data_IF_159654186105
#
_entry.id   IF_159654186105
#
_cell.length_a   1.000
_cell.length_b   1.000
_cell.length_c   1.000
_cell.angle_alpha   90.00
_cell.angle_beta   90.00
_cell.angle_gamma   90.00
#
_symmetry.space_group_name_H-M   'P 1'
#
loop_
_entity.id
_entity.type
_entity.pdbx_description
1 polymer ?
#
# COMPACT_ATOMS: atom_id res chain seq x y z
N UNK A 1 24.81 31.54 45.87
CA UNK A 1 23.85 31.38 44.30
C UNK A 1 22.75 30.07 44.48
N UNK A 2 21.21 30.19 44.72
CA UNK A 2 20.87 28.70 44.80
C UNK A 2 19.82 29.12 44.16
N UNK A 3 19.62 28.22 42.94
CA UNK A 3 18.15 27.37 42.71
C UNK A 3 17.94 27.96 40.84
N UNK A 4 17.84 27.24 39.69
CA UNK A 4 16.64 27.10 38.83
C UNK A 4 17.06 26.37 37.47
N UNK A 5 17.38 25.28 37.85
CA UNK A 5 17.17 24.31 36.85
C UNK A 5 16.23 23.30 36.82
N UNK A 6 15.64 22.86 37.86
CA UNK A 6 14.45 21.92 38.20
C UNK A 6 12.94 22.72 37.60
N UNK A 7 13.12 22.67 36.25
CA UNK A 7 11.84 23.04 35.61
C UNK A 7 12.28 22.23 33.79
N UNK A 8 12.73 21.40 33.97
CA UNK A 8 12.55 20.12 32.81
C UNK A 8 12.01 18.88 33.18
N UNK A 9 10.89 18.76 33.93
CA UNK A 9 10.47 17.62 34.24
C UNK A 9 9.24 18.19 33.73
N UNK A 10 7.90 17.34 33.02
CA UNK A 10 7.07 17.83 32.96
C UNK A 10 6.50 18.67 31.54
N UNK A 11 6.91 17.84 30.50
CA UNK A 11 5.97 17.99 29.25
C UNK A 11 6.04 16.25 28.62
N UNK A 12 5.01 15.46 29.52
CA UNK A 12 3.61 15.25 29.45
C UNK A 12 3.19 15.06 27.59
N UNK A 13 3.56 13.55 27.12
CA UNK A 13 2.67 13.02 26.12
C UNK A 13 1.48 13.87 25.63
N UNK A 14 1.19 13.70 24.09
CA UNK A 14 0.28 14.11 23.49
C UNK A 14 0.60 14.86 22.75
N UNK A 15 1.59 14.69 21.12
CA UNK A 15 0.98 15.51 20.05
C UNK A 15 2.04 14.50 19.00
N UNK A 16 1.32 12.93 18.79
CA UNK A 16 2.12 12.59 17.69
C UNK A 16 -0.05 12.72 17.06
N UNK A 17 0.03 13.52 16.55
CA UNK A 17 -0.52 13.89 15.01
C UNK A 17 -1.87 13.14 15.29
N UNK A 18 -3.42 13.93 15.67
CA UNK A 18 -4.05 13.74 14.50
C UNK A 18 -4.49 12.80 13.57
N UNK A 19 -5.84 11.62 14.15
CA UNK A 19 -5.89 11.07 13.37
C UNK A 19 -7.12 12.04 11.81
N UNK A 20 -6.09 12.34 11.22
CA UNK A 20 -6.81 12.69 9.79
C UNK A 20 -7.54 11.78 9.36
N UNK A 21 -8.75 11.53 9.64
CA UNK A 21 -9.94 10.69 8.79
C UNK A 21 -9.92 11.13 7.78
N UNK A 22 -8.86 10.65 6.52
CA UNK A 22 -8.16 11.32 5.34
C UNK A 22 -7.70 9.80 4.54
N UNK A 23 -7.80 9.80 3.38
CA UNK A 23 -7.33 8.70 2.59
C UNK A 23 -5.60 8.48 2.70
N UNK A 24 -5.19 8.09 3.39
CA UNK A 24 -3.57 7.74 3.08
C UNK A 24 -3.46 7.21 2.15
N UNK A 25 -2.05 7.93 1.82
CA UNK A 25 -1.26 7.68 0.26
C UNK A 25 -0.56 6.18 0.89
N UNK A 26 -0.73 5.64 -0.32
CA UNK A 26 0.26 4.10 -0.22
C UNK A 26 1.61 4.37 0.24
N UNK A 27 1.90 3.85 1.18
CA UNK A 27 3.05 3.52 2.00
C UNK A 27 3.94 2.66 1.73
N UNK A 28 5.42 2.11 1.48
CA UNK A 28 5.72 0.68 1.46
C UNK A 28 6.00 0.93 2.96
N UNK A 29 5.86 -0.07 3.93
CA UNK A 29 6.95 0.05 5.06
C UNK A 29 7.71 -0.73 5.37
N UNK A 30 8.43 -1.49 4.36
CA UNK A 30 9.57 -2.11 4.47
C UNK A 30 9.41 -3.45 3.95
N UNK A 31 7.93 -3.98 3.87
CA UNK A 31 7.87 -5.38 3.58
C UNK A 31 8.64 -5.62 2.20
N UNK A 32 8.81 -7.15 2.01
CA UNK A 32 8.68 -7.43 0.60
C UNK A 32 8.51 -8.62 0.36
N UNK A 33 7.00 -8.12 0.35
CA UNK A 33 6.03 -9.02 -0.33
C UNK A 33 5.79 -9.40 -1.87
N UNK A 34 5.73 -10.92 -2.02
CA UNK A 34 6.12 -11.26 -3.37
C UNK A 34 4.61 -11.68 -4.28
N UNK A 35 4.70 -12.02 -5.60
CA UNK A 35 3.45 -12.56 -6.15
C UNK A 35 2.72 -13.21 -5.53
N UNK A 36 3.36 -14.88 -5.54
CA UNK A 36 3.34 -15.94 -5.08
C UNK A 36 3.13 -16.36 -3.63
N UNK A 37 3.38 -14.77 -2.49
CA UNK A 37 2.98 -15.28 -0.75
C UNK A 37 1.98 -13.87 -0.52
N UNK A 38 1.53 -12.79 -1.44
CA UNK A 38 0.46 -12.38 -0.98
C UNK A 38 -0.10 -11.53 -2.04
N UNK A 39 1.03 -10.95 -2.99
CA UNK A 39 0.35 -9.95 -4.01
C UNK A 39 -1.12 -10.56 -4.95
N UNK A 40 -0.69 -11.96 -5.48
CA UNK A 40 -1.00 -12.70 -6.28
C UNK A 40 -3.05 -12.77 -5.29
N UNK A 41 -3.15 -12.90 -4.05
CA UNK A 41 -3.98 -13.13 -3.31
C UNK A 41 -5.02 -12.03 -3.47
N UNK A 42 -4.31 -11.03 -3.26
CA UNK A 42 -4.52 -9.51 -3.43
C UNK A 42 -5.81 -9.32 -4.77
N UNK A 43 -4.93 -9.28 -5.91
CA UNK A 43 -5.26 -9.00 -7.32
C UNK A 43 -6.47 -10.11 -7.69
N UNK A 44 -6.16 -11.54 -7.27
CA UNK A 44 -7.19 -12.31 -7.33
C UNK A 44 -8.79 -11.81 -6.58
N UNK A 45 -8.28 -11.71 -5.55
CA UNK A 45 -9.53 -10.58 -4.50
C UNK A 45 -10.36 -9.72 -5.33
N UNK A 46 -9.58 -8.88 -5.72
CA UNK A 46 -9.88 -7.64 -5.23
C UNK A 46 -10.20 -7.06 -7.47
N UNK A 47 -9.45 -7.79 -8.12
CA UNK A 47 -8.71 -7.44 -9.48
C UNK A 47 -9.83 -7.97 -10.52
N UNK A 48 -9.14 -9.55 -10.26
CA UNK A 48 -9.50 -10.53 -10.93
C UNK A 48 -11.15 -10.90 -10.54
N UNK A 49 -12.15 -10.56 -10.39
CA UNK A 49 -13.80 -10.72 -10.09
C UNK A 49 -14.15 -11.17 -11.14
N UNK A 50 -15.14 -11.70 -11.26
CA UNK A 50 -15.96 -11.86 -12.05
C UNK A 50 -15.66 -11.88 -13.72
N UNK A 51 -15.43 -11.21 -14.26
CA UNK A 51 -14.99 -10.72 -15.66
C UNK A 51 -14.37 -9.63 -15.96
N UNK A 52 -13.84 -9.03 -15.14
CA UNK A 52 -13.11 -7.65 -15.28
C UNK A 52 -11.56 -8.11 -16.02
N UNK A 53 -10.91 -8.89 -14.53
CA UNK A 53 -9.49 -8.86 -15.21
C UNK A 53 -8.98 -10.57 -14.81
N UNK A 54 -9.84 -11.48 -15.09
CA UNK A 54 -9.55 -13.02 -15.10
C UNK A 54 -7.92 -13.55 -15.10
N UNK A 55 -6.87 -12.42 -16.04
CA UNK A 55 -5.82 -13.28 -16.35
C UNK A 55 -4.67 -12.46 -14.81
N UNK A 56 -5.27 -11.45 -14.26
CA UNK A 56 -4.97 -11.15 -13.39
C UNK A 56 -4.54 -12.36 -11.91
N UNK A 57 -5.04 -12.89 -11.85
CA UNK A 57 -4.79 -14.09 -11.02
C UNK A 57 -3.63 -14.89 -11.29
N UNK A 58 -2.94 -14.58 -12.18
CA UNK A 58 -1.32 -15.34 -12.26
C UNK A 58 -0.75 -13.48 -12.72
N UNK A 59 0.82 -14.02 -12.17
CA UNK A 59 1.84 -13.45 -12.48
C UNK A 59 2.03 -13.15 -14.13
N UNK A 60 2.42 -13.92 -14.67
CA UNK A 60 2.42 -14.01 -16.06
C UNK A 60 1.42 -12.80 -16.68
N UNK A 61 -0.12 -12.96 -16.00
CA UNK A 61 -1.41 -12.49 -17.17
C UNK A 61 -1.72 -10.92 -16.72
N UNK A 62 -0.29 -10.42 -15.55
CA UNK A 62 -0.74 -9.09 -14.93
C UNK A 62 0.59 -8.17 -15.76
N UNK A 63 1.72 -9.09 -16.20
CA UNK A 63 3.15 -8.63 -16.71
C UNK A 63 2.98 -7.53 -17.27
N UNK A 64 1.73 -7.92 -19.14
CA UNK A 64 1.79 -6.77 -19.74
C UNK A 64 1.19 -5.16 -19.28
N UNK A 65 0.80 -5.21 -18.41
CA UNK A 65 0.28 -4.01 -17.74
C UNK A 65 1.27 -3.42 -16.31
N UNK A 66 2.55 -4.11 -15.84
CA UNK A 66 3.31 -3.75 -15.45
C UNK A 66 4.28 -3.28 -16.27
N UNK A 67 4.50 -4.28 -17.36
CA UNK A 67 6.28 -3.45 -18.29
C UNK A 67 5.12 -2.03 -18.50
N UNK A 68 4.55 -2.00 -19.25
CA UNK A 68 3.87 -0.35 -19.88
C UNK A 68 2.84 0.74 -18.70
N UNK A 69 2.98 0.22 -17.08
CA UNK A 69 3.38 1.25 -16.30
C UNK A 69 1.97 1.83 -15.59
N UNK A 70 1.23 0.75 -16.55
CA UNK A 70 -0.39 0.91 -16.36
C UNK A 70 -0.69 0.07 -14.82
N UNK A 71 -0.32 -0.51 -14.26
CA UNK A 71 -0.41 -0.76 -13.17
C UNK A 71 -0.32 -0.33 -12.19
N UNK A 72 1.15 0.72 -12.03
CA UNK A 72 0.68 1.78 -10.91
C UNK A 72 0.29 2.66 -10.79
N UNK A 73 -0.58 3.05 -12.44
CA UNK A 73 -0.98 4.53 -12.65
C UNK A 73 -2.31 4.19 -12.21
N UNK A 74 -2.73 3.46 -12.47
CA UNK A 74 -4.42 3.35 -12.27
C UNK A 74 -4.47 2.82 -10.72
N UNK A 75 -3.94 1.83 -9.77
CA UNK A 75 -3.89 1.29 -8.36
C UNK A 75 -3.22 2.31 -7.44
N UNK A 76 -1.91 2.97 -7.71
CA UNK A 76 -1.18 3.66 -6.80
C UNK A 76 -1.53 5.26 -7.39
N UNK A 77 -1.17 5.74 -8.33
CA UNK A 77 -1.89 6.95 -8.66
C UNK A 77 -3.01 7.70 -8.80
N UNK A 78 -3.64 6.95 -9.72
CA UNK A 78 -5.37 7.63 -9.82
C UNK A 78 -6.15 6.85 -8.71
N UNK A 79 -5.69 5.51 -8.13
CA UNK A 79 -6.68 4.95 -7.60
C UNK A 79 -8.08 4.52 -7.91
N UNK A 80 -8.12 4.44 -9.51
CA UNK A 80 -9.11 4.51 -10.34
C UNK A 80 -9.38 2.75 -10.60
N UNK A 81 -8.91 1.88 -9.55
CA UNK A 81 -9.10 0.07 -9.36
C UNK A 81 -9.04 -0.13 -8.08
N UNK A 82 -10.01 -1.10 -7.66
CA UNK A 82 -10.81 -1.69 -8.58
C UNK A 82 -12.10 -0.82 -8.77
N UNK A 83 -12.90 -1.32 -9.95
CA UNK A 83 -13.94 -0.34 -10.09
C UNK A 83 -15.35 -0.87 -9.14
N UNK A 84 -15.60 0.17 -8.20
CA UNK A 84 -16.96 0.00 -7.50
C UNK A 84 -16.54 -1.08 -6.21
N UNK A 85 -15.30 -0.59 -5.88
CA UNK A 85 -15.04 -1.50 -4.79
C UNK A 85 -13.51 -0.50 -4.38
N UNK A 86 -12.97 -0.48 -2.98
CA UNK A 86 -12.03 0.14 -3.13
C UNK A 86 -10.44 -0.90 -2.49
N UNK A 87 -9.46 -1.20 -2.64
CA UNK A 87 -8.39 -1.87 -1.46
C UNK A 87 -8.34 -1.17 -0.35
N UNK A 88 -7.92 -2.31 1.01
CA UNK A 88 -7.72 -1.43 2.34
C UNK A 88 -6.32 -0.67 1.64
N UNK A 89 -6.52 -0.15 3.48
CA UNK A 89 -5.00 0.73 3.50
C UNK A 89 -3.80 -0.68 3.54
N UNK A 90 -3.77 -1.27 4.11
CA UNK A 90 -2.94 -2.62 4.46
C UNK A 90 -2.62 -3.21 2.82
N UNK A 91 -3.71 -3.51 2.34
CA UNK A 91 -3.18 -4.05 0.68
C UNK A 91 -2.57 -3.34 0.09
N UNK A 92 -3.25 -1.69 -0.32
CA UNK A 92 -2.62 -0.62 -0.99
C UNK A 92 -0.97 -0.55 -0.59
N UNK A 93 -0.72 -0.44 0.30
CA UNK A 93 0.53 -0.57 0.99
C UNK A 93 1.64 -1.32 0.96
N UNK A 94 0.85 -2.91 1.03
CA UNK A 94 1.41 -4.35 0.54
C UNK A 94 1.95 -4.21 -0.80
N UNK A 95 0.57 -3.74 -2.50
CA UNK A 95 0.85 -3.48 -3.33
C UNK A 95 2.18 -2.61 -3.61
N UNK A 96 2.09 -1.64 -2.85
CA UNK A 96 3.56 -0.18 -3.17
C UNK A 96 4.65 -0.88 -2.58
N UNK A 97 4.73 -1.51 -1.68
CA UNK A 97 5.73 -2.34 -1.23
C UNK A 97 6.09 -3.65 -2.60
N UNK A 98 5.56 -4.08 -3.07
CA UNK A 98 5.56 -4.81 -4.05
C UNK A 98 6.46 -3.99 -5.55
N UNK A 99 5.63 -3.32 -5.58
CA UNK A 99 6.22 -2.04 -6.73
C UNK A 99 7.70 -1.58 -6.64
N UNK A 100 7.83 -1.21 -5.26
CA UNK A 100 9.12 -0.45 -4.71
C UNK A 100 10.11 -1.37 -5.12
N UNK A 101 9.92 -3.12 -4.85
CA UNK A 101 10.87 -4.08 -4.65
C UNK A 101 10.87 -4.41 -6.06
N UNK A 102 9.98 -4.25 -7.22
CA UNK A 102 10.18 -4.62 -8.47
C UNK A 102 9.49 -5.60 -8.79
N UNK A 103 8.49 -5.48 -8.44
CA UNK A 103 7.58 -6.66 -8.62
C UNK A 103 8.19 -8.35 -8.46
N UNK A 104 8.63 -8.28 -7.60
CA UNK A 104 9.15 -10.29 -7.44
C UNK A 104 8.08 -11.14 -7.39
N UNK A 105 7.95 -12.27 -8.24
CA UNK A 105 7.17 -13.35 -8.43
C UNK A 105 7.58 -13.77 -6.93
N UNK A 106 8.31 -14.61 -6.77
CA UNK A 106 8.72 -15.18 -5.46
C UNK A 106 9.82 -14.97 -4.44
#
# INVERSE_FOLDING_TARGET
MKNKSVLVALLVMAAISIQSCGKQDPVCDGSEPTYDNEIGAILTAECATGSCHPSYSTYSGIQGIINNGQFEREVLTNKSMPRGGKLSQSEINAIQCWVDNGYPEN
#
